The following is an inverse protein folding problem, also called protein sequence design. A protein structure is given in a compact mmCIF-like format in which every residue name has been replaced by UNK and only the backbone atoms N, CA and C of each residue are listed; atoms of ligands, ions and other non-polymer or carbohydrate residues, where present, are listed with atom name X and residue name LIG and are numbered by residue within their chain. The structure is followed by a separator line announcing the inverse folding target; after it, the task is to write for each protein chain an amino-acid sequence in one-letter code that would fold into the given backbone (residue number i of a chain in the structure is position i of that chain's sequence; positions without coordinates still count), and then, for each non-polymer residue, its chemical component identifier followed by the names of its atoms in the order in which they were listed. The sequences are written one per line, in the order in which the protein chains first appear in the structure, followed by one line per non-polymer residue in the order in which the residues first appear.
data_IF_166602732198
#
_entry.id   IF_166602732198
#
_cell.length_a   1.000
_cell.length_b   1.000
_cell.length_c   1.000
_cell.angle_alpha   90.00
_cell.angle_beta   90.00
_cell.angle_gamma   90.00
#
_symmetry.space_group_name_H-M   'P 1'
#
loop_
_entity.id
_entity.type
_entity.pdbx_description
1 polymer ?
#
# COMPACT_ATOMS: atom_id res chain seq x y z
N UNK A 1 10.90 20.25 -8.57
CA UNK A 1 9.53 19.09 -8.60
C UNK A 1 10.14 17.78 -8.03
N UNK A 2 9.17 17.31 -6.98
CA UNK A 2 9.94 15.91 -6.45
C UNK A 2 9.58 14.72 -7.93
N UNK A 3 9.97 14.26 -8.32
CA UNK A 3 9.92 13.04 -8.95
C UNK A 3 8.88 12.14 -8.66
N UNK A 4 8.05 11.93 -9.76
CA UNK A 4 7.46 10.88 -9.38
C UNK A 4 7.82 9.40 -9.32
N UNK A 5 7.71 8.41 -7.84
CA UNK A 5 8.31 7.28 -8.21
C UNK A 5 8.26 6.50 -9.37
N UNK A 6 8.71 5.67 -9.62
CA UNK A 6 8.74 4.66 -10.95
C UNK A 6 8.63 3.21 -10.32
N UNK A 7 8.98 3.43 -8.58
CA UNK A 7 9.13 1.79 -8.51
C UNK A 7 8.41 2.65 -7.09
N UNK A 8 7.81 1.20 -6.37
CA UNK A 8 7.79 1.27 -4.78
C UNK A 8 8.83 1.35 -4.20
N UNK A 9 9.82 0.94 -4.44
CA UNK A 9 11.08 1.49 -3.52
C UNK A 9 11.31 2.92 -3.83
N UNK A 10 11.42 3.46 -4.85
CA UNK A 10 11.67 4.65 -4.79
C UNK A 10 10.38 5.47 -3.96
N UNK A 11 9.76 5.27 -3.83
CA UNK A 11 8.30 5.30 -3.50
C UNK A 11 8.44 6.17 -1.55
N UNK A 12 9.17 4.47 -1.58
CA UNK A 12 9.57 4.24 0.29
C UNK A 12 11.24 5.32 0.55
N UNK A 13 11.56 5.46 -0.28
CA UNK A 13 13.10 5.81 -0.60
C UNK A 13 13.00 7.03 -0.09
N UNK A 14 11.83 7.67 -0.56
CA UNK A 14 11.34 9.17 -0.44
C UNK A 14 10.50 9.92 1.06
N UNK A 15 10.42 9.05 1.70
CA UNK A 15 9.82 8.90 3.19
C UNK A 15 10.90 8.91 4.17
N UNK A 16 10.96 9.51 5.22
CA UNK A 16 12.00 8.99 6.26
C UNK A 16 12.13 7.93 6.89
N UNK A 17 13.20 7.19 7.60
CA UNK A 17 13.71 6.16 7.87
C UNK A 17 12.76 4.95 8.48
N UNK A 18 11.69 6.16 9.72
CA UNK A 18 10.72 5.12 10.29
C UNK A 18 9.49 4.79 9.33
N UNK A 19 9.29 5.40 8.20
CA UNK A 19 8.40 5.46 7.86
C UNK A 19 8.46 4.04 6.54
N UNK A 20 9.78 4.51 5.84
CA UNK A 20 10.19 3.39 5.31
C UNK A 20 10.23 1.63 5.89
N UNK A 21 10.49 1.90 7.01
CA UNK A 21 10.13 0.61 8.07
C UNK A 21 8.66 0.06 7.89
N UNK A 22 7.82 1.00 8.38
CA UNK A 22 6.47 0.39 8.38
C UNK A 22 6.08 0.07 7.20
N UNK A 23 6.34 1.12 6.04
CA UNK A 23 6.18 0.63 4.43
C UNK A 23 6.40 -0.42 3.58
N UNK A 24 7.72 -0.94 4.44
CA UNK A 24 8.11 -2.15 4.38
C UNK A 24 7.77 -3.48 5.06
N UNK A 25 7.15 -3.08 6.05
CA UNK A 25 6.61 -4.23 6.79
C UNK A 25 4.99 -4.63 6.07
N UNK A 26 4.63 -3.53 5.71
CA UNK A 26 3.31 -3.32 5.08
C UNK A 26 3.14 -4.38 3.45
N UNK A 27 4.50 -3.74 3.00
CA UNK A 27 4.42 -4.27 1.90
C UNK A 27 5.18 -5.91 1.96
N UNK A 28 5.84 -6.18 3.00
CA UNK A 28 5.84 -7.55 3.09
C UNK A 28 4.81 -8.63 3.57
N UNK A 29 4.08 -7.86 3.95
CA UNK A 29 2.28 -8.64 4.70
C UNK A 29 1.86 -9.08 3.62
N UNK A 30 1.53 -7.37 2.46
CA UNK A 30 1.33 -8.06 1.37
C UNK A 30 1.67 -8.52 0.36
N UNK A 31 2.26 -9.08 0.01
CA UNK A 31 3.24 -9.95 -0.43
C UNK A 31 3.31 -11.50 -0.27
N UNK A 32 3.38 -11.17 1.41
CA UNK A 32 2.60 -12.79 1.73
C UNK A 32 1.62 -13.27 2.09
N UNK A 33 0.67 -12.07 1.83
CA UNK A 33 -0.70 -12.73 1.59
C UNK A 33 -1.21 -13.13 0.12
N UNK A 34 -0.42 -11.93 -0.54
CA UNK A 34 -1.02 -12.49 -2.44
C UNK A 34 0.01 -12.66 -3.00
N UNK A 35 1.27 -14.19 -3.08
CA UNK A 35 2.80 -14.09 -3.34
C UNK A 35 2.29 -14.14 -4.89
N UNK A 36 0.91 -14.13 -5.74
CA UNK A 36 1.17 -13.72 -6.90
C UNK A 36 0.88 -12.42 -7.41
N UNK A 37 1.03 -11.41 -6.41
CA UNK A 37 0.25 -10.46 -6.45
C UNK A 37 2.05 -9.09 -7.47
N UNK A 38 1.18 -8.67 -8.36
CA UNK A 38 2.46 -7.83 -8.77
C UNK A 38 2.24 -6.38 -8.18
N UNK A 39 3.67 -6.04 -8.30
CA UNK A 39 3.83 -4.82 -7.79
C UNK A 39 3.78 -3.46 -8.69
N UNK A 40 3.44 -2.81 -8.10
CA UNK A 40 3.15 -1.52 -9.53
C UNK A 40 2.45 -0.30 -8.77
N UNK A 41 3.22 0.86 -9.97
CA UNK A 41 2.96 2.24 -9.04
C UNK A 41 1.54 3.00 -10.07
N UNK A 42 0.58 3.27 -9.42
CA UNK A 42 -0.38 3.76 -10.50
C UNK A 42 -0.82 5.06 -9.64
N UNK A 43 -0.77 6.02 -10.18
CA UNK A 43 -1.61 7.58 -10.00
C UNK A 43 0.09 8.12 -8.89
N UNK A 44 0.98 7.40 -9.31
CA UNK A 44 2.11 7.75 -7.79
C UNK A 44 1.99 6.71 -6.86
N UNK A 45 1.16 6.35 -6.66
CA UNK A 45 0.76 5.01 -5.16
C UNK A 45 0.89 3.73 -5.60
N UNK A 46 2.09 3.37 -4.76
CA UNK A 46 2.18 1.81 -4.59
C UNK A 46 0.76 1.45 -4.34
N UNK A 47 0.75 0.12 -5.36
CA UNK A 47 -0.46 -1.09 -5.73
C UNK A 47 0.12 -2.02 -6.08
N UNK A 48 -0.64 -3.08 -5.56
CA UNK A 48 -0.73 -4.76 -6.02
C UNK A 48 -1.60 -4.81 -6.62
N UNK A 49 -1.59 -5.30 -7.81
CA UNK A 49 -2.28 -6.27 -8.39
C UNK A 49 -2.28 -7.39 -9.05
N UNK A 50 -3.66 -8.06 -8.70
CA UNK A 50 -3.77 -9.85 -8.61
C UNK A 50 -4.77 -9.81 -9.94
N UNK A 51 -4.03 -10.64 -10.64
CA UNK A 51 -5.25 -10.71 -12.29
C UNK A 51 -5.18 -9.67 -13.34
N UNK A 52 -4.08 -8.88 -13.05
CA UNK A 52 -4.31 -7.39 -13.85
C UNK A 52 -5.18 -6.54 -13.27
N UNK A 53 -5.71 -7.21 -11.78
CA UNK A 53 -6.55 -6.16 -11.45
C UNK A 53 -6.00 -5.10 -10.11
N UNK A 54 -5.81 -3.95 -9.88
CA UNK A 54 -5.36 -3.49 -8.46
C UNK A 54 -6.95 -3.78 -7.75
N UNK A 55 -5.70 -4.72 -6.48
CA UNK A 55 -6.68 -5.04 -5.79
C UNK A 55 -6.23 -4.66 -3.84
N UNK A 56 -4.90 -3.77 -3.71
CA UNK A 56 -4.49 -2.40 -2.45
C UNK A 56 -3.74 -1.73 -3.21
N UNK A 57 -3.81 -0.78 -2.68
CA UNK A 57 -2.95 0.35 -2.63
C UNK A 57 -3.09 0.68 -1.19
N UNK A 58 -1.09 1.19 -1.43
CA UNK A 58 -1.48 1.78 0.19
C UNK A 58 -0.53 3.06 -0.01
N UNK A 59 -0.64 3.53 0.79
CA UNK A 59 0.08 5.30 0.55
C UNK A 59 0.99 5.43 2.24
N UNK A 60 2.18 6.12 2.14
CA UNK A 60 2.37 7.13 3.49
C UNK A 60 1.87 8.70 3.33
N UNK A 61 1.32 8.92 4.34
CA UNK A 61 1.08 10.94 4.97
C UNK A 61 2.15 10.95 5.70
N UNK A 62 1.85 12.04 6.15
CA UNK A 62 2.68 12.52 7.46
C UNK A 62 2.36 11.86 8.86
N UNK A 63 0.75 11.61 9.62
CA UNK A 63 0.81 10.86 10.26
C UNK A 63 0.14 9.59 10.47
N UNK A 64 -0.03 8.83 9.28
CA UNK A 64 -0.68 7.36 9.17
C UNK A 64 -0.20 7.15 7.21
N UNK A 65 -0.62 5.80 7.69
CA UNK A 65 -0.52 4.97 6.27
C UNK A 65 -2.26 4.70 5.89
N UNK A 66 -2.62 5.08 4.54
CA UNK A 66 -3.82 5.13 3.97
C UNK A 66 -3.74 3.31 3.24
N UNK A 67 -4.56 3.02 3.19
CA UNK A 67 -4.61 1.42 2.16
C UNK A 67 -6.29 2.00 1.57
N UNK A 68 -6.01 1.19 0.67
CA UNK A 68 -7.64 0.91 -0.66
C UNK A 68 -7.44 0.20 -1.24
N UNK A 69 -8.02 -0.36 -2.41
CA UNK A 69 -9.90 -0.11 -1.47
C UNK A 69 -9.93 -0.71 -0.02
N UNK A 70 -10.61 -0.47 0.86
CA UNK A 70 -11.18 -0.63 2.24
C UNK A 70 -12.01 -1.82 1.52
N UNK A 71 -11.65 -2.71 1.49
CA UNK A 71 -12.73 -4.33 0.73
C UNK A 71 -14.34 -3.65 1.57
N UNK A 72 -15.27 -3.55 0.75
CA UNK A 72 -16.85 -3.54 1.40
C UNK A 72 -17.66 -5.48 1.38
N UNK A 73 -16.57 -5.30 2.32
CA UNK A 73 -17.09 -6.57 3.19
C UNK A 73 -17.76 -6.30 4.52
N UNK A 74 -19.51 -6.85 4.76
CA UNK A 74 -20.24 -6.47 6.13
C UNK A 74 -19.25 -7.09 7.50
N UNK A 75 -18.08 -8.33 7.08
CA UNK A 75 -17.47 -8.47 8.06
C UNK A 75 -16.32 -7.82 8.30
N UNK A 76 -15.91 -6.98 7.76
CA UNK A 76 -14.92 -6.00 7.50
C UNK A 76 -15.40 -5.03 8.44
N UNK A 77 -16.33 -4.68 7.91
CA UNK A 77 -16.84 -3.07 8.11
C UNK A 77 -17.53 -3.00 9.58
N UNK A 78 -17.43 -4.37 10.08
CA UNK A 78 -17.85 -4.34 11.80
C UNK A 78 -16.48 -4.32 12.42
N UNK A 79 -15.41 -5.19 12.26
CA UNK A 79 -14.40 -4.68 12.93
C UNK A 79 -13.46 -3.52 12.56
N UNK A 80 -14.06 -2.96 11.59
CA UNK A 80 -13.14 -1.48 11.43
C UNK A 80 -14.16 -0.37 12.46
N UNK A 81 -15.55 -0.16 12.68
CA UNK A 81 -16.21 0.30 13.27
C UNK A 81 -16.08 0.40 14.30
N UNK A 82 -14.74 -0.17 15.01
CA UNK A 82 -14.33 0.05 16.81
C UNK A 82 -13.23 0.69 16.87
N UNK A 83 -12.95 1.24 15.97
CA UNK A 83 -11.79 2.16 15.99
C UNK A 83 -11.95 3.32 15.24
#
# INVERSE_FOLDING_TARGET
MPAKPKTIDEYIASFPADKQKTLQEVRAIINKTIPDGKEVISYAIPAICYKEKPVVYFTANKNHIGMYPVPSAPEIEKEFAHY
#
